data_IF_160159236397
#
_entry.id   IF_160159236397
#
_cell.length_a   1.000
_cell.length_b   1.000
_cell.length_c   1.000
_cell.angle_alpha   90.00
_cell.angle_beta   90.00
_cell.angle_gamma   90.00
#
_symmetry.space_group_name_H-M   'P 1'
#
loop_
_entity.id
_entity.type
_entity.pdbx_description
1 polymer ?
#
# COMPACT_ATOMS: atom_id res chain seq x y z
N UNK A 1 0.01 9.94 -7.87
CA UNK A 1 0.89 9.35 -7.63
C UNK A 1 0.86 8.00 -6.47
N UNK A 2 0.22 7.19 -7.46
CA UNK A 2 0.40 5.64 -6.65
C UNK A 2 0.33 4.20 -7.22
N UNK A 3 0.18 4.62 -9.03
CA UNK A 3 0.74 4.03 -9.94
C UNK A 3 1.65 3.53 -10.06
N UNK A 4 2.46 4.07 -9.99
CA UNK A 4 4.29 3.98 -10.40
C UNK A 4 4.91 3.59 -9.29
N UNK A 5 4.48 3.43 -7.94
CA UNK A 5 5.01 3.08 -6.45
C UNK A 5 4.32 1.60 -6.63
N UNK A 6 3.25 1.61 -6.88
CA UNK A 6 2.74 0.06 -7.01
C UNK A 6 3.76 -0.33 -8.52
N UNK A 7 3.64 -0.08 -9.73
CA UNK A 7 4.50 -0.99 -10.20
C UNK A 7 6.24 -1.11 -9.87
N UNK A 8 6.67 0.26 -8.89
CA UNK A 8 8.28 -0.23 -8.89
C UNK A 8 8.08 -1.27 -7.25
N UNK A 9 7.12 -1.67 -6.37
CA UNK A 9 6.99 -2.83 -5.43
C UNK A 9 7.18 -3.95 -6.41
N UNK A 10 6.41 -3.96 -7.19
CA UNK A 10 5.58 -4.97 -7.99
C UNK A 10 7.42 -5.69 -8.91
N UNK A 11 7.87 -4.71 -9.29
CA UNK A 11 9.16 -4.69 -9.87
C UNK A 11 10.35 -5.68 -8.80
N UNK A 12 10.34 -4.87 -7.70
CA UNK A 12 11.01 -5.61 -6.53
C UNK A 12 10.86 -6.45 -6.00
N UNK A 13 9.35 -7.11 -5.94
CA UNK A 13 8.82 -8.44 -5.67
C UNK A 13 9.03 -9.35 -7.10
N UNK A 14 9.28 -9.13 -8.25
CA UNK A 14 9.37 -9.90 -9.25
C UNK A 14 11.37 -10.23 -8.81
N UNK A 15 12.20 -9.64 -9.00
CA UNK A 15 13.46 -9.91 -8.50
C UNK A 15 13.68 -10.93 -7.18
N UNK A 16 12.97 -10.50 -6.15
CA UNK A 16 12.53 -11.88 -5.08
C UNK A 16 12.45 -12.78 -5.41
N UNK A 17 11.00 -13.27 -5.98
CA UNK A 17 10.33 -14.68 -6.92
C UNK A 17 11.40 -15.20 -7.52
N UNK A 18 12.31 -14.89 -8.48
CA UNK A 18 13.13 -15.10 -9.40
C UNK A 18 14.85 -15.51 -8.64
N UNK A 19 14.96 -15.46 -7.61
CA UNK A 19 15.77 -15.64 -6.63
C UNK A 19 15.93 -16.35 -5.56
N UNK A 20 14.06 -16.73 -5.48
CA UNK A 20 13.66 -17.49 -4.15
C UNK A 20 13.70 -16.87 -3.16
N UNK A 21 13.69 -15.63 -2.88
CA UNK A 21 13.61 -15.20 -1.71
C UNK A 21 12.30 -13.97 -1.26
N UNK A 22 11.25 -14.35 -1.83
CA UNK A 22 9.96 -13.83 -1.33
C UNK A 22 9.94 -14.24 -0.06
N UNK A 23 9.66 -13.30 0.43
CA UNK A 23 8.93 -12.21 1.60
C UNK A 23 7.66 -13.34 2.46
N UNK A 24 6.85 -13.30 1.94
CA UNK A 24 5.76 -14.78 2.02
C UNK A 24 5.35 -15.22 1.21
N UNK A 25 4.18 -15.67 0.95
CA UNK A 25 2.99 -16.38 0.48
C UNK A 25 2.60 -15.78 -0.72
N UNK A 26 2.14 -13.86 -0.35
CA UNK A 26 1.38 -13.40 -0.65
C UNK A 26 2.44 -12.03 -1.42
N UNK A 27 3.56 -12.61 -1.44
CA UNK A 27 4.94 -11.24 -1.79
C UNK A 27 4.59 -11.17 -3.51
N UNK A 28 4.44 -9.65 -3.98
CA UNK A 28 4.30 -8.99 -4.99
C UNK A 28 2.51 -9.13 -5.12
N UNK A 29 1.48 -9.32 -4.36
CA UNK A 29 -0.24 -9.81 -4.31
C UNK A 29 -0.77 -8.22 -4.38
N UNK A 30 -1.17 -7.49 -5.40
CA UNK A 30 -1.84 -6.30 -4.76
C UNK A 30 -3.10 -6.40 -4.40
N UNK A 31 -3.52 -5.62 -3.44
CA UNK A 31 -4.57 -5.00 -2.69
C UNK A 31 -4.75 -4.07 -2.68
N UNK A 32 -6.21 -3.67 -2.47
CA UNK A 32 -7.01 -2.77 -1.88
C UNK A 32 -7.10 -2.51 -0.85
N UNK A 33 -6.83 -1.19 -0.39
CA UNK A 33 -7.46 -1.27 1.57
C UNK A 33 -8.29 -0.55 1.19
N UNK A 34 -9.49 0.09 1.98
CA UNK A 34 -10.27 0.35 2.14
C UNK A 34 -10.01 1.66 3.00
N UNK A 35 -10.54 3.29 2.76
CA UNK A 35 -10.53 4.45 3.36
C UNK A 35 -11.13 4.63 4.45
N UNK A 36 -10.75 3.89 5.19
CA UNK A 36 -10.66 3.58 6.67
C UNK A 36 -9.89 3.32 7.61
N UNK A 37 -8.59 2.81 6.81
CA UNK A 37 -7.38 1.95 7.36
C UNK A 37 -6.14 3.40 7.30
N UNK A 38 -5.63 3.65 8.17
CA UNK A 38 -4.37 4.28 7.83
C UNK A 38 -3.32 3.52 6.88
N UNK A 39 -2.93 4.92 5.58
CA UNK A 39 -1.67 4.41 4.74
C UNK A 39 -0.77 5.65 5.21
N UNK A 40 0.37 5.40 5.13
CA UNK A 40 1.02 6.78 5.27
C UNK A 40 1.40 7.46 4.17
N UNK A 41 1.52 6.67 2.80
CA UNK A 41 1.82 6.99 1.67
C UNK A 41 0.40 7.77 0.87
N UNK A 42 -0.77 7.57 1.58
CA UNK A 42 -1.90 7.88 1.13
C UNK A 42 -2.87 8.53 1.74
N UNK A 43 -4.05 9.55 1.70
CA UNK A 43 -4.74 9.96 2.42
C UNK A 43 -5.90 9.45 2.93
N UNK A 44 -6.51 9.38 4.20
CA UNK A 44 -7.45 8.49 4.87
C UNK A 44 -8.40 9.36 5.11
N UNK A 45 -9.70 9.44 3.86
CA UNK A 45 -10.60 10.51 3.80
C UNK A 45 -11.92 9.90 4.41
N UNK A 46 -11.97 9.11 4.82
CA UNK A 46 -13.80 8.22 5.63
C UNK A 46 -14.51 8.34 4.71
N UNK A 47 -14.37 8.59 3.62
CA UNK A 47 -15.76 8.94 2.69
C UNK A 47 -16.56 10.28 3.10
N UNK A 48 -15.95 11.25 4.18
CA UNK A 48 -16.94 12.15 4.38
C UNK A 48 -15.91 13.64 4.43
N UNK A 49 -16.49 14.37 4.01
CA UNK A 49 -16.14 15.96 3.29
C UNK A 49 -15.03 16.68 4.45
N UNK A 50 -15.31 16.40 5.57
CA UNK A 50 -14.30 17.14 6.77
C UNK A 50 -13.57 16.24 6.44
N UNK A 51 -12.87 15.34 6.53
CA UNK A 51 -11.71 14.77 6.10
C UNK A 51 -10.66 14.68 4.70
N UNK A 52 -11.62 15.16 4.09
CA UNK A 52 -10.84 15.44 2.86
C UNK A 52 -9.11 16.05 2.89
N UNK A 53 -8.45 14.93 2.23
CA UNK A 53 -6.98 15.28 2.56
C UNK A 53 -6.39 15.31 4.05
N UNK A 54 -7.39 14.37 4.77
CA UNK A 54 -6.34 13.88 6.03
C UNK A 54 -5.21 12.63 5.45
N UNK A 55 -4.33 13.09 6.44
CA UNK A 55 -3.35 11.99 6.07
C UNK A 55 -2.38 12.02 7.49
N UNK A 56 -2.71 11.24 7.72
CA UNK A 56 -2.17 10.74 9.33
C UNK A 56 -1.01 10.28 9.40
N UNK A 57 -0.30 9.70 8.35
CA UNK A 57 1.26 10.05 8.28
C UNK A 57 1.43 9.01 9.10
N UNK A 58 0.98 7.80 9.28
CA UNK A 58 1.37 6.47 9.78
C UNK A 58 0.51 5.41 9.25
N UNK A 59 1.05 4.35 8.95
CA UNK A 59 0.88 2.91 8.85
C UNK A 59 -0.38 2.10 9.64
N UNK A 60 -1.63 1.89 9.43
CA UNK A 60 -2.43 1.04 10.80
C UNK A 60 -1.19 -0.35 10.56
N UNK A 61 -1.43 -0.90 11.44
CA UNK A 61 -0.68 -2.64 11.98
C UNK A 61 -1.41 -3.70 10.65
N UNK A 62 -2.15 -3.17 10.14
CA UNK A 62 -3.07 -4.39 9.37
C UNK A 62 -2.15 -4.21 7.87
N UNK A 63 -1.55 -2.73 7.25
CA UNK A 63 -0.75 -2.37 6.26
C UNK A 63 0.98 -2.57 7.23
#
# INVERSE_FOLDING_TARGET
MQADDARNQADKSTIRWRTGRQLSSIDGMPIGIKDLIETEDMPTEMGYEAFKGNSPGNDNPLV
#
